data_IF_424292343050
#
_entry.id   IF_424292343050
#
_cell.length_a   1.000
_cell.length_b   1.000
_cell.length_c   1.000
_cell.angle_alpha   90.00
_cell.angle_beta   90.00
_cell.angle_gamma   90.00
#
_symmetry.space_group_name_H-M   'P 1'
#
loop_
_entity.id
_entity.type
_entity.pdbx_description
1 polymer ?
#
# COMPACT_ATOMS: atom_id res chain seq x y z
N UNK A 1 5.19 -6.38 4.25
CA UNK A 1 6.20 -6.56 4.11
C UNK A 1 7.18 -7.64 3.90
N UNK A 2 8.46 -6.98 2.68
CA UNK A 2 9.20 -8.24 3.41
C UNK A 2 10.69 -7.81 3.68
N UNK A 3 10.27 -8.99 4.54
CA UNK A 3 11.24 -9.20 5.76
C UNK A 3 12.37 -9.88 4.88
N UNK A 4 13.03 -8.99 4.40
CA UNK A 4 14.62 -8.80 3.69
C UNK A 4 15.52 -8.17 4.85
N UNK A 5 14.95 -8.77 6.08
CA UNK A 5 15.23 -7.89 7.37
C UNK A 5 17.00 -8.91 7.99
N UNK A 6 16.79 -9.76 7.41
CA UNK A 6 17.56 -11.19 8.28
C UNK A 6 19.19 -10.77 7.15
N UNK A 7 19.53 -10.33 5.82
CA UNK A 7 20.41 -10.17 5.47
C UNK A 7 20.74 -8.65 5.21
N UNK A 8 20.44 -7.67 5.70
CA UNK A 8 20.93 -6.22 5.39
C UNK A 8 20.33 -5.18 6.65
N UNK A 9 20.51 -5.82 7.85
CA UNK A 9 20.82 -4.61 9.13
C UNK A 9 21.62 -3.87 9.06
N UNK A 10 22.48 -3.29 8.31
CA UNK A 10 23.02 -2.25 8.07
C UNK A 10 22.36 -1.48 6.84
N UNK A 11 21.29 -0.85 6.76
CA UNK A 11 20.77 -0.02 5.72
C UNK A 11 20.88 1.40 5.92
N UNK A 12 22.44 1.33 4.88
CA UNK A 12 22.89 3.08 4.73
C UNK A 12 22.13 3.57 4.01
N UNK A 13 21.93 5.12 5.05
CA UNK A 13 20.97 6.17 4.24
C UNK A 13 21.28 6.08 2.13
N UNK A 14 20.22 5.93 1.28
CA UNK A 14 21.16 6.79 -0.03
C UNK A 14 21.54 7.44 0.02
N UNK A 15 22.70 7.52 -1.03
CA UNK A 15 23.56 8.05 -1.15
C UNK A 15 22.99 9.48 -1.99
N UNK A 16 23.27 10.11 -1.31
CA UNK A 16 22.44 12.14 -1.89
C UNK A 16 21.62 12.39 -1.19
N UNK A 17 21.04 11.94 0.10
CA UNK A 17 20.05 12.42 1.69
C UNK A 17 20.91 13.41 2.32
N UNK A 18 22.27 13.08 2.29
CA UNK A 18 23.11 14.23 3.01
C UNK A 18 23.04 16.12 3.04
N UNK A 19 22.52 16.24 1.80
CA UNK A 19 22.40 17.57 1.26
C UNK A 19 20.94 17.83 1.74
N UNK A 20 19.81 16.82 1.67
CA UNK A 20 18.56 16.85 2.34
C UNK A 20 18.42 16.88 3.70
N UNK A 21 19.55 16.81 4.66
CA UNK A 21 18.96 17.09 6.18
C UNK A 21 18.62 18.44 6.26
N UNK A 22 19.14 19.34 5.42
CA UNK A 22 18.70 21.10 6.04
C UNK A 22 17.10 20.87 5.64
N UNK A 23 16.52 20.43 4.76
CA UNK A 23 15.03 20.16 4.28
C UNK A 23 13.94 19.30 5.23
N UNK A 24 14.24 18.64 6.10
CA UNK A 24 13.86 17.59 6.94
C UNK A 24 13.16 18.59 7.65
N UNK A 25 11.73 19.08 7.58
CA UNK A 25 10.51 20.14 8.48
C UNK A 25 9.61 18.67 8.43
N UNK A 26 9.83 17.62 9.16
CA UNK A 26 8.40 16.98 9.78
C UNK A 26 7.81 17.49 11.02
N UNK A 27 6.75 17.83 9.92
CA UNK A 27 5.44 18.15 11.31
C UNK A 27 4.30 17.16 11.98
N UNK A 28 4.96 17.92 13.41
CA UNK A 28 4.11 16.86 13.80
C UNK A 28 2.48 17.53 14.41
N UNK A 29 2.47 18.85 14.53
CA UNK A 29 1.43 19.57 15.03
C UNK A 29 0.93 20.26 13.76
N UNK A 30 -0.80 20.48 13.28
CA UNK A 30 -1.38 20.92 12.54
C UNK A 30 -0.74 22.29 12.15
N UNK A 31 -1.06 23.24 13.31
CA UNK A 31 -0.95 24.70 13.16
C UNK A 31 0.55 24.86 12.83
N UNK A 32 1.55 24.04 13.45
CA UNK A 32 3.03 24.76 13.06
C UNK A 32 3.11 24.38 11.57
N UNK A 33 2.65 23.02 11.07
CA UNK A 33 2.59 23.42 9.34
C UNK A 33 2.08 24.20 8.38
N UNK A 34 0.28 24.34 8.87
CA UNK A 34 -0.33 25.40 8.44
C UNK A 34 0.38 26.48 8.14
N UNK A 35 0.97 26.81 9.52
CA UNK A 35 1.41 28.17 8.91
C UNK A 35 2.59 28.38 8.28
N UNK A 36 3.55 26.99 8.04
CA UNK A 36 4.63 27.17 7.58
C UNK A 36 4.28 27.40 5.97
N UNK A 37 2.74 26.51 5.47
CA UNK A 37 2.36 26.02 4.09
C UNK A 37 2.17 27.80 3.67
N UNK A 38 1.62 28.81 4.84
CA UNK A 38 0.65 29.62 4.53
C UNK A 38 1.87 30.99 4.23
N UNK A 39 3.35 30.61 4.85
CA UNK A 39 3.91 31.61 4.91
C UNK A 39 5.28 31.42 3.56
N UNK A 40 4.85 30.11 3.07
CA UNK A 40 5.47 29.93 1.59
C UNK A 40 4.86 29.58 0.80
N UNK A 41 3.50 30.12 1.11
CA UNK A 41 2.47 29.66 -0.37
C UNK A 41 2.66 30.71 -1.67
N UNK A 42 2.84 30.32 -2.86
CA UNK A 42 2.90 30.89 -3.66
C UNK A 42 1.77 30.22 -4.55
N UNK A 43 0.73 30.59 -5.41
CA UNK A 43 -0.36 30.71 -6.05
C UNK A 43 0.24 29.99 -7.43
N UNK A 44 -0.48 28.37 -7.59
CA UNK A 44 0.24 27.42 -8.96
C UNK A 44 0.01 28.68 -10.06
N UNK A 45 0.24 29.10 -10.96
CA UNK A 45 0.53 29.42 -12.45
C UNK A 45 0.13 28.70 -13.05
N UNK A 46 -1.15 28.85 -13.75
CA UNK A 46 -1.78 28.21 -15.30
C UNK A 46 -0.85 27.84 -16.19
N UNK A 47 -0.26 27.07 -16.55
CA UNK A 47 0.47 26.23 -18.04
C UNK A 47 -0.26 25.51 -18.68
N UNK A 48 0.40 25.78 -20.35
CA UNK A 48 0.04 24.90 -21.45
C UNK A 48 0.22 23.46 -21.04
N UNK A 49 -0.35 22.59 -20.64
CA UNK A 49 0.53 21.24 -20.66
C UNK A 49 -0.21 20.54 -21.62
N UNK A 50 0.56 19.57 -22.30
CA UNK A 50 0.04 18.38 -23.32
C UNK A 50 0.06 17.29 -22.36
N UNK A 51 -0.90 16.16 -22.56
CA UNK A 51 -1.76 15.25 -21.61
C UNK A 51 -1.83 14.58 -22.84
N UNK A 52 -1.47 12.54 -22.24
CA UNK A 52 -1.89 11.69 -23.17
C UNK A 52 -3.82 11.56 -22.50
N UNK A 53 -4.35 11.80 -23.33
CA UNK A 53 -6.27 11.23 -22.95
C UNK A 53 -6.44 9.84 -22.76
N UNK A 54 -7.50 9.36 -21.89
CA UNK A 54 -8.22 8.69 -21.67
C UNK A 54 -7.14 7.48 -20.83
N UNK A 55 -7.11 8.09 -19.26
CA UNK A 55 -6.88 7.64 -18.49
C UNK A 55 -7.81 7.42 -17.36
N UNK A 56 -7.45 6.38 -16.87
CA UNK A 56 -8.24 6.14 -15.07
C UNK A 56 -7.85 7.40 -14.37
N UNK A 57 -6.70 8.14 -14.18
CA UNK A 57 -6.42 9.61 -14.05
C UNK A 57 -7.66 10.74 -14.40
N UNK A 58 -8.02 10.83 -15.78
CA UNK A 58 -8.29 11.95 -16.07
C UNK A 58 -9.92 11.52 -15.78
N UNK A 59 -10.51 10.25 -16.01
CA UNK A 59 -11.46 10.32 -15.41
C UNK A 59 -12.09 10.14 -14.20
N UNK A 60 -11.11 10.00 -13.08
CA UNK A 60 -11.36 10.29 -12.00
C UNK A 60 -11.56 12.09 -11.49
N UNK A 61 -10.21 12.68 -12.18
CA UNK A 61 -10.22 14.21 -12.19
C UNK A 61 -11.42 15.22 -12.56
N UNK A 62 -12.02 14.36 -13.80
CA UNK A 62 -13.13 15.24 -14.23
C UNK A 62 -14.19 15.22 -13.70
N UNK A 63 -14.60 14.78 -12.56
CA UNK A 63 -15.57 14.38 -11.58
C UNK A 63 -15.39 14.52 -10.31
N UNK A 64 -14.07 15.03 -9.75
CA UNK A 64 -13.55 15.32 -8.76
C UNK A 64 -14.05 16.35 -7.89
N UNK A 65 -13.39 16.80 -6.35
CA UNK A 65 -13.45 17.70 -5.70
C UNK A 65 -12.20 18.12 -5.78
N UNK A 66 -11.36 17.84 -6.37
CA UNK A 66 -9.81 18.13 -6.70
C UNK A 66 -9.84 19.60 -6.78
N UNK A 67 -9.07 20.60 -6.44
CA UNK A 67 -8.71 21.95 -6.87
C UNK A 67 -7.12 22.60 -6.12
N UNK A 68 -6.58 22.96 -6.44
CA UNK A 68 -5.06 23.61 -6.25
C UNK A 68 -5.02 24.98 -5.27
N UNK A 69 -5.87 25.40 -4.55
CA UNK A 69 -6.01 26.47 -3.87
C UNK A 69 -5.30 26.10 -2.79
N UNK A 70 -5.01 27.67 -2.25
CA UNK A 70 -4.29 27.14 -0.52
C UNK A 70 -5.31 26.40 0.28
N UNK A 71 -6.94 26.88 0.16
CA UNK A 71 -7.83 26.32 0.99
C UNK A 71 -7.86 25.32 0.90
N UNK A 72 -7.96 24.15 -0.25
CA UNK A 72 -7.50 23.41 -0.54
C UNK A 72 -6.67 22.60 0.14
N UNK A 73 -5.17 22.82 -0.03
CA UNK A 73 -4.37 22.08 0.51
C UNK A 73 -4.62 22.36 2.24
N UNK A 74 -4.75 23.07 2.99
CA UNK A 74 -5.09 23.32 4.42
C UNK A 74 -5.79 22.21 4.42
N UNK A 75 -7.30 21.93 4.06
CA UNK A 75 -8.21 20.97 4.35
C UNK A 75 -7.69 19.92 3.88
N UNK A 76 -6.81 19.76 2.83
CA UNK A 76 -6.61 17.91 2.54
C UNK A 76 -5.83 17.67 3.72
N UNK A 77 -4.83 18.71 4.22
CA UNK A 77 -4.09 18.31 5.33
C UNK A 77 -4.35 18.24 6.73
N UNK A 78 -5.60 18.70 7.15
CA UNK A 78 -6.12 18.86 8.22
C UNK A 78 -6.95 17.18 8.36
N UNK A 79 -7.53 16.77 6.77
CA UNK A 79 -7.94 15.69 6.61
C UNK A 79 -7.17 14.33 7.00
N UNK A 80 -5.45 14.79 6.04
CA UNK A 80 -4.85 13.50 6.14
C UNK A 80 -4.03 13.05 7.42
N UNK A 81 -4.19 14.66 8.50
CA UNK A 81 -3.38 14.73 9.46
C UNK A 81 -4.69 13.83 11.14
N UNK A 82 -5.41 14.67 10.71
CA UNK A 82 -6.70 13.75 11.86
C UNK A 82 -7.30 12.99 11.71
N UNK A 83 -7.64 12.09 10.30
CA UNK A 83 -7.92 11.18 10.11
C UNK A 83 -6.99 9.72 9.66
N UNK A 84 -6.08 10.72 8.81
CA UNK A 84 -5.30 9.07 8.50
C UNK A 84 -3.57 9.24 9.30
N UNK A 85 -3.44 10.19 9.97
CA UNK A 85 -2.27 10.93 10.66
C UNK A 85 -1.29 11.04 10.26
N UNK A 86 -0.69 10.57 8.72
CA UNK A 86 0.30 10.96 8.26
C UNK A 86 0.77 10.98 6.74
N UNK A 87 1.27 11.67 5.92
CA UNK A 87 1.31 12.18 4.61
C UNK A 87 2.75 12.70 4.37
N UNK A 88 2.60 12.82 3.65
CA UNK A 88 3.67 13.85 2.29
C UNK A 88 2.89 15.05 1.67
N UNK A 89 3.17 16.26 2.18
CA UNK A 89 2.59 17.71 1.33
C UNK A 89 3.78 17.47 0.14
N UNK A 90 3.65 18.28 -1.10
CA UNK A 90 4.74 17.88 -2.08
C UNK A 90 4.14 19.08 -3.10
N UNK A 91 5.05 19.74 -3.12
CA UNK A 91 4.65 21.45 -3.94
C UNK A 91 5.95 21.72 -4.92
N UNK A 92 5.36 21.54 -6.41
CA UNK A 92 6.62 21.93 -7.34
C UNK A 92 6.01 23.33 -8.15
N UNK A 93 7.08 24.31 -8.26
CA UNK A 93 7.03 26.00 -8.71
C UNK A 93 7.95 25.56 -9.84
N UNK A 94 7.81 26.49 -10.72
CA UNK A 94 8.80 26.88 -11.90
C UNK A 94 9.79 25.92 -11.87
N UNK A 95 9.30 24.19 -12.22
CA UNK A 95 9.48 23.51 -12.74
C UNK A 95 10.79 22.73 -11.52
N UNK A 96 10.29 23.19 -10.52
CA UNK A 96 11.42 22.73 -9.07
C UNK A 96 10.65 21.90 -8.19
N UNK A 97 11.20 20.84 -7.85
CA UNK A 97 10.47 20.68 -6.19
C UNK A 97 10.77 21.50 -5.21
N UNK A 98 10.02 22.05 -4.48
CA UNK A 98 10.22 23.45 -3.64
C UNK A 98 9.67 22.25 -2.40
N UNK A 99 8.85 21.81 -2.17
CA UNK A 99 8.34 21.18 -0.57
C UNK A 99 7.93 20.19 -1.13
N UNK A 100 8.89 19.02 -0.57
CA UNK A 100 8.74 17.59 0.36
C UNK A 100 8.87 17.31 1.42
N UNK A 101 7.46 17.55 2.55
CA UNK A 101 7.34 17.26 3.71
C UNK A 101 6.73 16.35 3.99
N UNK A 102 7.33 15.40 4.92
CA UNK A 102 6.56 14.46 5.50
C UNK A 102 6.05 15.53 7.25
N UNK A 103 4.97 14.96 7.10
CA UNK A 103 4.07 15.06 8.19
C UNK A 103 3.05 13.70 8.92
N UNK A 104 3.41 13.98 10.32
CA UNK A 104 2.62 12.54 10.90
C UNK A 104 1.65 14.00 12.51
N UNK A 105 0.75 13.16 12.50
CA UNK A 105 -0.23 13.79 13.85
C UNK A 105 0.38 12.56 15.17
N UNK A 106 1.23 13.98 16.10
CA UNK A 106 1.49 13.58 17.73
C UNK A 106 0.32 12.81 18.22
N UNK A 107 0.22 11.94 18.60
CA UNK A 107 -1.08 11.37 19.46
C UNK A 107 -1.23 12.40 21.18
N UNK A 108 0.12 13.14 21.28
CA UNK A 108 -0.16 13.75 23.09
C UNK A 108 -1.56 14.90 22.08
N UNK A 109 -1.35 15.73 21.11
CA UNK A 109 -1.97 16.52 20.15
C UNK A 109 -3.09 16.05 20.32
N UNK A 110 -3.48 15.11 20.03
CA UNK A 110 -4.85 15.09 19.88
C UNK A 110 -6.20 15.01 20.57
N UNK A 111 -5.76 16.21 21.27
CA UNK A 111 -7.44 16.37 22.18
C UNK A 111 -8.44 16.93 21.52
N UNK A 112 -8.35 16.48 19.89
CA UNK A 112 -8.95 17.27 19.34
C UNK A 112 -10.64 16.25 19.63
N UNK A 113 -11.52 16.54 19.00
CA UNK A 113 -13.24 15.92 19.03
C UNK A 113 -13.04 14.74 18.69
N UNK A 114 -12.09 14.87 17.34
CA UNK A 114 -11.90 13.28 16.50
C UNK A 114 -10.66 12.45 17.42
N UNK A 115 -10.04 12.99 18.27
CA UNK A 115 -9.67 11.79 19.55
C UNK A 115 -9.69 10.48 19.54
N UNK A 116 -11.09 10.35 19.69
CA UNK A 116 -12.56 9.95 20.28
C UNK A 116 -12.55 8.04 19.63
N UNK A 117 -12.08 8.80 18.44
CA UNK A 117 -12.37 7.19 16.71
C UNK A 117 -11.06 6.36 17.50
N UNK A 118 -10.43 6.57 18.42
CA UNK A 118 -8.83 5.65 18.56
C UNK A 118 -9.18 5.06 19.81
N UNK A 119 -10.03 5.62 20.46
CA UNK A 119 -10.51 4.79 21.78
C UNK A 119 -11.61 3.94 21.64
N UNK A 120 -11.20 2.72 21.67
CA UNK A 120 -12.46 1.85 21.40
C UNK A 120 -13.47 2.43 22.95
N UNK A 121 -14.49 1.97 22.65
CA UNK A 121 -15.60 1.97 23.84
C UNK A 121 -14.88 1.08 24.88
N UNK A 122 -15.25 1.22 26.05
CA UNK A 122 -14.65 0.67 27.56
C UNK A 122 -15.23 -0.45 27.17
N UNK A 123 -16.46 -1.57 26.40
CA UNK A 123 -17.02 -2.17 26.44
C UNK A 123 -16.28 -2.87 25.16
N UNK A 124 -15.78 -2.27 24.38
CA UNK A 124 -15.33 -3.51 23.59
C UNK A 124 -13.42 -3.72 24.12
N UNK A 125 -12.85 -2.99 25.05
CA UNK A 125 -11.92 -3.41 25.45
C UNK A 125 -12.20 -4.65 26.44
N UNK A 126 -13.23 -3.99 27.18
CA UNK A 126 -13.85 -5.53 27.96
C UNK A 126 -13.83 -6.83 27.40
N UNK A 127 -14.35 -6.48 26.67
CA UNK A 127 -14.50 -7.76 25.42
C UNK A 127 -13.36 -8.45 24.86
N UNK A 128 -12.05 -7.77 24.64
CA UNK A 128 -11.45 -8.26 24.34
C UNK A 128 -10.41 -8.85 25.15
N UNK A 129 -10.45 -8.30 26.60
CA UNK A 129 -9.68 -8.43 27.29
C UNK A 129 -9.90 -10.02 27.96
N UNK A 130 -11.56 -9.95 27.84
CA UNK A 130 -12.25 -10.87 28.48
C UNK A 130 -12.28 -12.55 27.73
N UNK A 131 -12.04 -12.06 25.93
CA UNK A 131 -11.54 -13.09 25.33
C UNK A 131 -10.30 -13.53 25.41
N UNK A 132 -9.23 -12.72 25.53
CA UNK A 132 -7.99 -13.29 25.60
C UNK A 132 -7.58 -14.15 27.02
N UNK A 133 -8.52 -13.42 28.38
CA UNK A 133 -8.57 -14.76 29.02
C UNK A 133 -9.14 -16.11 29.53
N UNK A 134 -10.15 -15.63 28.38
CA UNK A 134 -10.82 -17.32 27.80
C UNK A 134 -9.82 -17.60 27.34
N UNK A 135 -9.32 -17.61 26.06
CA UNK A 135 -8.16 -18.12 25.36
C UNK A 135 -7.02 -18.71 26.05
N UNK A 136 -6.60 -17.57 27.13
CA UNK A 136 -5.57 -18.14 27.94
C UNK A 136 -5.48 -19.50 28.67
N UNK A 137 -7.01 -19.37 29.54
CA UNK A 137 -7.29 -20.64 30.15
C UNK A 137 -7.42 -22.05 29.01
N UNK A 138 -7.36 -21.82 27.80
CA UNK A 138 -7.61 -22.90 26.75
C UNK A 138 -6.40 -23.42 26.37
N UNK A 139 -4.98 -22.25 26.57
CA UNK A 139 -3.84 -22.67 25.54
C UNK A 139 -2.78 -22.05 26.96
N UNK A 140 -1.76 -23.10 26.70
CA UNK A 140 -0.68 -22.41 27.45
C UNK A 140 0.15 -21.60 27.15
N UNK A 141 0.31 -20.87 25.64
CA UNK A 141 1.37 -20.23 24.73
C UNK A 141 0.50 -19.15 23.97
N UNK A 142 -0.21 -18.04 24.65
CA UNK A 142 -0.45 -17.01 23.97
C UNK A 142 0.95 -15.89 23.92
N UNK A 143 1.14 -15.55 22.73
CA UNK A 143 2.43 -14.72 22.67
C UNK A 143 2.66 -13.68 23.54
N UNK A 144 3.36 -13.56 24.15
CA UNK A 144 4.08 -12.07 25.23
C UNK A 144 3.63 -10.98 24.69
N UNK A 145 3.28 -10.82 23.22
CA UNK A 145 3.04 -9.39 22.96
C UNK A 145 1.63 -9.08 22.47
N UNK A 146 0.57 -10.09 22.88
CA UNK A 146 -0.72 -9.81 23.14
C UNK A 146 -0.95 -9.40 24.21
N UNK A 147 -0.07 -9.84 26.04
CA UNK A 147 -0.29 -9.43 26.95
C UNK A 147 0.40 -8.11 27.03
N UNK A 148 1.22 -7.45 26.57
CA UNK A 148 1.94 -6.46 26.75
C UNK A 148 0.53 -5.19 25.88
N UNK A 149 0.00 -5.80 24.93
CA UNK A 149 -1.06 -5.00 24.06
C UNK A 149 -2.40 -4.44 24.89
N UNK A 150 -2.64 -5.39 25.97
CA UNK A 150 -3.49 -4.93 26.72
C UNK A 150 -3.06 -4.52 27.99
N UNK A 151 -2.29 -4.61 28.78
CA UNK A 151 -1.42 -4.01 30.14
C UNK A 151 -1.25 -2.64 30.10
N UNK A 152 -1.05 -1.86 29.16
CA UNK A 152 -0.47 -0.59 28.52
C UNK A 152 -1.25 0.60 28.02
N UNK A 153 -2.91 0.58 27.91
CA UNK A 153 -3.85 1.31 28.22
C UNK A 153 -3.87 1.64 26.36
N UNK A 154 -3.72 0.69 25.80
CA UNK A 154 -3.60 0.71 24.56
C UNK A 154 -4.36 1.33 23.91
N UNK A 155 -4.46 2.38 22.68
CA UNK A 155 -5.49 2.79 22.15
C UNK A 155 -5.54 2.00 20.70
N UNK A 156 -6.89 1.87 20.45
CA UNK A 156 -7.09 0.67 19.88
C UNK A 156 -8.32 1.43 18.24
N UNK A 157 -7.68 0.92 17.12
CA UNK A 157 -8.45 1.63 15.42
C UNK A 157 -9.35 0.56 14.97
N UNK A 158 -10.34 0.38 14.40
CA UNK A 158 -11.32 -0.46 13.59
C UNK A 158 -10.82 -0.51 11.75
N UNK A 159 -10.58 -0.39 11.26
CA UNK A 159 -10.34 -0.66 10.23
C UNK A 159 -10.38 -1.81 8.63
N UNK A 160 -11.80 -1.91 8.24
CA UNK A 160 -12.14 -2.78 7.36
C UNK A 160 -12.75 -4.22 8.42
N UNK A 161 -13.32 -3.76 9.35
CA UNK A 161 -14.13 -4.48 10.33
C UNK A 161 -12.72 -5.30 11.07
N UNK A 162 -11.86 -4.84 11.23
CA UNK A 162 -10.07 -5.01 12.04
C UNK A 162 -9.87 -4.49 13.31
N UNK A 163 -9.41 -4.79 14.06
CA UNK A 163 -9.06 -4.19 15.24
C UNK A 163 -7.55 -3.86 15.33
N UNK A 164 -7.51 -2.68 15.12
CA UNK A 164 -5.82 -2.40 14.83
C UNK A 164 -5.08 -2.01 16.61
N UNK A 165 -4.36 -2.73 16.93
CA UNK A 165 -3.63 -2.20 18.37
C UNK A 165 -2.54 -0.68 17.62
N UNK A 166 -2.76 0.23 18.23
CA UNK A 166 -2.14 1.35 18.10
C UNK A 166 -1.33 1.67 19.08
N UNK A 167 0.16 1.64 18.76
CA UNK A 167 1.28 2.10 19.25
C UNK A 167 1.35 2.77 20.81
N UNK A 168 2.55 1.95 21.27
CA UNK A 168 2.82 2.32 22.61
C UNK A 168 3.18 4.10 22.79
N UNK A 169 2.29 4.52 23.28
CA UNK A 169 2.72 5.94 24.04
C UNK A 169 3.62 5.40 25.17
N UNK A 170 4.60 5.82 24.81
CA UNK A 170 5.87 5.96 25.90
C UNK A 170 5.63 7.38 26.65
N UNK A 171 5.19 7.47 27.78
CA UNK A 171 4.59 8.57 28.50
C UNK A 171 6.02 9.21 29.36
N UNK A 172 6.74 8.71 28.95
CA UNK A 172 8.07 9.22 29.29
C UNK A 172 9.14 9.64 28.67
N UNK A 173 8.82 9.03 27.49
CA UNK A 173 9.80 10.25 26.54
C UNK A 173 9.38 11.62 26.40
N UNK A 174 10.41 12.47 27.00
CA UNK A 174 9.97 14.13 26.94
C UNK A 174 10.36 14.66 25.47
N UNK A 175 11.30 13.93 24.85
CA UNK A 175 11.80 14.13 22.84
C UNK A 175 10.58 13.86 22.31
N UNK A 176 10.45 14.84 21.16
CA UNK A 176 9.49 14.56 19.77
C UNK A 176 9.96 13.80 19.60
N UNK A 177 9.14 12.49 19.43
CA UNK A 177 9.33 11.34 18.58
C UNK A 177 9.79 11.62 17.25
N UNK A 178 11.70 11.76 16.90
CA UNK A 178 11.28 11.65 15.47
C UNK A 178 11.25 10.19 14.68
N UNK A 179 9.87 10.34 13.73
CA UNK A 179 9.49 9.53 13.61
C UNK A 179 10.60 9.73 11.75
N UNK A 180 11.21 8.59 11.74
CA UNK A 180 12.10 8.02 10.71
C UNK A 180 11.39 8.15 9.88
N UNK A 181 11.22 8.75 8.39
CA UNK A 181 10.32 8.93 7.02
C UNK A 181 10.46 7.29 6.90
N UNK A 182 9.44 6.53 6.18
CA UNK A 182 9.00 5.21 5.68
C UNK A 182 9.59 5.02 4.27
N UNK A 183 9.75 3.67 4.27
CA UNK A 183 10.77 3.45 3.07
C UNK A 183 9.85 4.29 1.46
N UNK A 184 8.71 4.69 1.39
CA UNK A 184 8.13 5.03 0.82
C UNK A 184 8.41 6.90 0.22
N UNK A 185 8.97 7.20 1.54
CA UNK A 185 9.11 8.69 1.41
C UNK A 185 10.29 8.73 0.80
N UNK A 186 11.17 8.20 0.61
CA UNK A 186 12.51 8.28 -0.81
C UNK A 186 12.27 7.77 -1.62
N UNK A 187 11.74 6.86 -1.88
CA UNK A 187 11.69 6.48 -3.34
C UNK A 187 10.88 7.11 -4.04
N UNK A 188 9.73 8.09 -3.70
CA UNK A 188 9.43 9.04 -3.91
C UNK A 188 9.83 10.14 -3.92
N UNK A 189 11.03 10.97 -3.18
CA UNK A 189 11.51 11.77 -3.13
C UNK A 189 12.65 12.23 -4.57
N UNK A 190 13.42 10.79 -4.65
CA UNK A 190 13.93 10.64 -5.53
C UNK A 190 13.77 10.44 -6.78
N UNK A 191 12.39 10.01 -6.86
CA UNK A 191 11.60 10.09 -8.35
C UNK A 191 11.43 11.26 -8.72
N UNK A 192 10.88 12.03 -7.83
CA UNK A 192 10.27 13.58 -8.25
C UNK A 192 11.07 14.54 -8.78
N UNK A 193 12.94 14.02 -7.87
CA UNK A 193 14.24 14.75 -8.38
C UNK A 193 14.48 14.76 -9.57
N UNK A 194 14.45 13.17 -10.08
CA UNK A 194 14.46 12.92 -11.30
C UNK A 194 13.77 13.30 -12.32
N UNK A 195 12.40 13.80 -11.81
CA UNK A 195 11.36 14.18 -13.12
C UNK A 195 11.74 15.44 -13.20
N UNK A 196 11.73 16.41 -12.19
CA UNK A 196 12.47 17.80 -12.19
C UNK A 196 13.62 18.17 -13.45
N UNK A 197 14.62 16.68 -13.23
CA UNK A 197 15.81 16.77 -13.90
C UNK A 197 15.45 16.41 -15.61
N UNK A 198 14.79 15.68 -15.63
CA UNK A 198 13.88 14.97 -17.37
C UNK A 198 12.99 15.69 -18.18
N UNK A 199 12.17 16.13 -17.12
CA UNK A 199 10.69 16.66 -17.57
C UNK A 199 10.53 18.09 -16.70
N UNK A 200 9.64 18.73 -18.04
CA UNK A 200 9.16 20.14 -17.39
C UNK A 200 7.67 20.01 -16.37
N UNK A 201 7.67 19.75 -15.35
CA UNK A 201 7.03 20.03 -14.14
C UNK A 201 6.18 21.06 -13.82
N UNK A 202 4.82 20.62 -13.84
CA UNK A 202 4.20 22.02 -14.10
C UNK A 202 4.13 22.05 -12.49
N UNK A 203 3.81 23.71 -12.05
CA UNK A 203 3.42 24.08 -10.95
C UNK A 203 2.07 23.36 -10.41
N UNK A 204 2.36 22.82 -9.04
CA UNK A 204 1.33 22.11 -8.80
C UNK A 204 1.54 21.74 -7.29
N UNK A 205 0.04 21.66 -6.33
CA UNK A 205 0.61 20.93 -4.96
C UNK A 205 -0.67 19.69 -5.07
N UNK A 206 0.34 19.15 -4.07
CA UNK A 206 -0.71 17.45 -4.13
C UNK A 206 -0.12 16.92 -2.69
N UNK A 207 -0.55 15.89 -2.31
CA UNK A 207 -0.37 14.97 -1.21
C UNK A 207 0.10 13.68 -1.55
N UNK A 208 0.53 13.12 -1.09
CA UNK A 208 1.16 11.53 -1.01
C UNK A 208 0.74 10.74 -0.36
N UNK A 209 0.69 10.01 -0.35
CA UNK A 209 0.00 8.46 0.68
C UNK A 209 1.17 7.26 0.28
N UNK A 210 1.95 6.83 1.54
CA UNK A 210 2.74 5.73 1.45
C UNK A 210 2.26 4.71 2.18
N UNK A 211 0.81 4.87 2.63
CA UNK A 211 0.79 3.27 3.30
C UNK A 211 -0.83 3.17 3.07
N UNK A 212 -0.86 1.62 3.85
CA UNK A 212 -1.73 0.50 3.10
C UNK A 212 -3.12 0.63 2.98
N UNK A 213 -3.81 2.23 2.46
CA UNK A 213 -5.03 2.19 2.92
C UNK A 213 -5.81 3.39 1.45
N UNK A 214 -6.69 3.18 1.05
CA UNK A 214 -7.08 4.34 0.44
C UNK A 214 -8.24 5.56 1.37
N UNK A 215 -8.12 6.53 1.03
CA UNK A 215 -8.74 7.16 2.07
C UNK A 215 -9.88 8.63 1.77
N UNK A 216 -9.75 9.15 0.68
CA UNK A 216 -11.07 9.80 -0.19
C UNK A 216 -12.09 9.46 -0.54
N UNK A 217 -12.91 8.91 -0.31
CA UNK A 217 -14.51 8.93 -0.58
C UNK A 217 -14.99 9.53 -1.38
N UNK A 218 -15.93 9.03 -2.58
CA UNK A 218 -16.34 10.05 -3.69
C UNK A 218 -17.59 11.00 -3.24
N UNK A 219 -18.08 10.32 -2.32
CA UNK A 219 -19.22 11.10 -1.71
C UNK A 219 -18.91 11.92 -0.45
N UNK A 220 -17.52 12.15 -0.17
CA UNK A 220 -16.79 12.49 1.08
C UNK A 220 -17.22 11.85 2.53
N UNK A 221 -17.82 10.79 2.07
CA UNK A 221 -18.07 10.09 3.43
C UNK A 221 -16.86 9.68 4.68
N UNK A 222 -16.85 9.78 5.55
CA UNK A 222 -16.12 9.50 6.83
C UNK A 222 -15.42 7.88 6.11
N UNK A 223 -14.54 7.63 6.28
CA UNK A 223 -14.42 6.24 5.85
C UNK A 223 -14.00 5.41 6.73
N UNK A 224 -14.59 5.55 8.33
CA UNK A 224 -14.71 4.62 9.51
C UNK A 224 -16.08 5.09 10.45
N UNK A 225 -17.39 5.25 9.15
CA UNK A 225 -18.42 5.52 10.16
C UNK A 225 -18.96 5.29 11.94
N UNK A 226 -18.33 3.84 10.93
CA UNK A 226 -18.92 2.82 12.48
C UNK A 226 -17.68 2.82 13.63
N UNK A 227 -16.80 4.32 13.43
CA UNK A 227 -16.26 4.85 14.61
C UNK A 227 -16.92 5.98 15.45
N UNK A 228 -16.90 6.84 14.68
CA UNK A 228 -16.81 8.32 14.82
C UNK A 228 -18.41 9.06 15.36
N UNK A 229 -19.41 8.00 14.30
CA UNK A 229 -21.18 8.65 14.65
C UNK A 229 -20.96 10.21 14.25
N UNK A 230 -20.05 10.88 13.99
CA UNK A 230 -20.33 12.19 13.83
C UNK A 230 -19.37 12.40 12.52
N UNK A 231 -20.43 13.82 11.63
CA UNK A 231 -19.99 14.39 10.45
C UNK A 231 -18.50 14.76 11.07
N UNK A 232 -17.62 14.87 9.62
CA UNK A 232 -16.66 14.91 9.92
C UNK A 232 -16.16 16.73 9.50
N UNK A 233 -16.01 17.95 10.19
CA UNK A 233 -16.17 19.64 9.82
C UNK A 233 -15.37 19.72 8.76
N UNK A 234 -14.32 19.09 8.52
CA UNK A 234 -13.46 19.40 7.14
C UNK A 234 -14.14 18.52 6.62
N UNK A 235 -15.07 17.83 6.14
CA UNK A 235 -16.13 17.09 5.00
C UNK A 235 -17.06 17.76 4.23
N UNK A 236 -17.37 19.05 5.40
CA UNK A 236 -18.37 20.22 5.08
C UNK A 236 -17.61 20.55 3.89
N UNK A 237 -16.42 21.60 3.82
CA UNK A 237 -15.52 21.88 2.84
C UNK A 237 -15.87 20.71 1.77
N UNK A 238 -16.16 21.18 0.47
CA UNK A 238 -15.91 20.54 -0.89
C UNK A 238 -14.85 19.63 -1.60
N UNK A 239 -13.64 20.99 -1.23
CA UNK A 239 -12.79 21.01 -1.86
C UNK A 239 -10.99 20.34 -1.17
N UNK A 240 -10.53 19.61 -2.01
CA UNK A 240 -9.15 19.08 -1.74
C UNK A 240 -8.18 19.04 -2.45
N UNK A 241 -6.85 19.56 -1.81
CA UNK A 241 -6.02 19.13 -2.91
C UNK A 241 -5.66 18.17 -3.53
N UNK A 242 -5.29 17.55 -4.46
CA UNK A 242 -5.07 16.04 -4.86
C UNK A 242 -4.61 14.88 -4.03
N UNK A 243 -4.55 14.01 -4.17
CA UNK A 243 -4.51 12.55 -3.17
C UNK A 243 -3.47 11.99 -4.07
N UNK A 244 -2.38 11.48 -4.22
CA UNK A 244 -1.78 10.13 -4.99
C UNK A 244 -1.79 9.07 -4.19
N UNK A 245 -1.87 8.09 -4.33
CA UNK A 245 -1.65 7.06 -3.15
C UNK A 245 -0.67 5.92 -4.35
N UNK A 246 -0.67 4.35 -4.02
CA UNK A 246 -0.23 3.30 -4.80
C UNK A 246 -1.31 2.74 -5.17
N UNK A 247 -2.36 2.56 -4.43
CA UNK A 247 -4.13 2.28 -5.55
C UNK A 247 -4.85 2.67 -4.96
N UNK A 248 -5.97 2.73 -5.67
CA UNK A 248 -7.14 3.21 -5.34
C UNK A 248 -8.30 2.24 -5.36
N UNK A 249 -10.06 2.53 -5.22
CA UNK A 249 -10.51 1.91 -6.00
C UNK A 249 -11.80 2.11 -6.15
N UNK A 250 -13.05 2.25 -6.39
CA UNK A 250 -13.83 2.63 -7.55
C UNK A 250 -14.79 3.73 -6.83
N UNK A 251 -14.94 3.80 -5.53
CA UNK A 251 -15.65 4.73 -5.00
C UNK A 251 -14.73 5.64 -4.11
N UNK A 252 -13.36 5.80 -4.37
CA UNK A 252 -12.48 6.95 -4.00
C UNK A 252 -11.66 7.49 -4.43
N UNK A 253 -11.54 8.70 -4.45
CA UNK A 253 -10.74 9.66 -5.52
C UNK A 253 -9.21 9.52 -5.44
N UNK A 254 -8.87 8.82 -4.55
CA UNK A 254 -7.35 8.35 -4.44
C UNK A 254 -6.69 8.27 -5.76
N UNK A 255 -5.73 9.18 -5.95
CA UNK A 255 -5.54 9.04 -7.90
C UNK A 255 -3.81 8.00 -7.75
N UNK A 256 -4.23 6.78 -8.35
CA UNK A 256 -3.12 5.62 -8.56
C UNK A 256 -1.49 5.96 -9.10
N UNK A 257 -0.58 5.85 -8.78
CA UNK A 257 0.58 6.72 -9.12
C UNK A 257 1.65 5.23 -9.13
N UNK A 258 2.50 4.98 -9.82
CA UNK A 258 3.62 3.80 -9.71
C UNK A 258 3.68 3.48 -8.42
N UNK A 259 3.66 2.39 -7.81
CA UNK A 259 4.15 2.05 -6.51
C UNK A 259 5.31 2.15 -5.79
N UNK A 260 5.50 2.60 -4.90
CA UNK A 260 6.84 2.64 -4.02
C UNK A 260 8.35 1.51 -4.31
N UNK A 261 7.25 0.10 -4.34
CA UNK A 261 7.94 -0.67 -4.69
C UNK A 261 8.42 -1.19 -6.40
N UNK A 262 7.68 -0.60 -7.23
CA UNK A 262 8.12 0.22 -8.50
C UNK A 262 9.29 0.82 -8.89
N UNK A 263 9.04 1.98 -7.48
CA UNK A 263 10.26 3.25 -8.18
C UNK A 263 11.62 2.31 -7.22
N UNK A 264 11.56 1.44 -6.41
CA UNK A 264 12.58 1.18 -5.43
C UNK A 264 13.45 0.29 -6.32
N UNK A 265 12.63 -0.63 -7.29
CA UNK A 265 12.99 -1.92 -8.34
C UNK A 265 13.72 -1.01 -8.91
N UNK A 266 13.33 0.06 -10.07
CA UNK A 266 13.69 0.55 -10.98
C UNK A 266 14.84 1.51 -10.29
N UNK A 267 14.88 2.03 -9.79
CA UNK A 267 16.14 3.05 -9.00
C UNK A 267 17.10 2.44 -8.38
N UNK A 268 16.82 1.49 -7.92
CA UNK A 268 18.17 -0.11 -7.11
C UNK A 268 17.70 1.07 -5.70
N UNK A 269 17.22 1.55 -5.05
CA UNK A 269 17.37 2.38 -4.16
C UNK A 269 17.30 1.40 -2.81
N UNK A 270 18.24 0.85 -2.17
CA UNK A 270 18.30 0.62 -0.68
C UNK A 270 18.64 -0.72 -1.14
N UNK A 271 19.33 -0.96 -2.33
CA UNK A 271 19.78 -2.40 -2.62
C UNK A 271 21.90 -1.91 -1.97
N UNK A 272 21.66 -2.50 -0.92
CA UNK A 272 23.82 -2.66 -0.36
C UNK A 272 24.35 -2.76 -1.90
N UNK A 273 25.63 -2.21 -1.91
CA UNK A 273 26.73 -2.27 -2.66
C UNK A 273 27.10 -4.27 -3.54
N UNK A 274 26.77 -4.49 -2.40
CA UNK A 274 27.13 -6.12 -2.28
C UNK A 274 25.45 -7.15 -2.01
N UNK A 275 24.08 -6.50 -1.93
CA UNK A 275 23.11 -7.38 -2.03
C UNK A 275 22.27 -7.04 -3.34
N UNK A 276 22.65 -8.61 -4.15
CA UNK A 276 21.69 -8.97 -5.24
C UNK A 276 20.92 -8.20 -5.11
N UNK A 277 20.24 -7.04 -6.12
CA UNK A 277 18.68 -6.66 -5.87
C UNK A 277 17.67 -8.06 -6.47
N UNK A 278 16.86 -8.03 -5.95
CA UNK A 278 16.01 -9.66 -6.01
C UNK A 278 15.02 -8.96 -7.44
N UNK A 279 15.26 -7.62 -7.41
CA UNK A 279 14.01 -8.10 -8.87
C UNK A 279 14.68 -7.04 -9.98
N UNK A 280 16.19 -7.04 -10.36
CA UNK A 280 17.07 -7.09 -11.34
C UNK A 280 17.79 -8.11 -11.64
N UNK A 281 17.99 -9.21 -11.08
CA UNK A 281 18.65 -10.63 -11.50
C UNK A 281 17.96 -10.76 -12.60
N UNK A 282 18.52 -11.01 -13.82
CA UNK A 282 18.21 -11.26 -15.41
C UNK A 282 18.23 -13.14 -14.96
N UNK A 283 18.48 -13.52 -14.33
CA UNK A 283 18.36 -15.20 -13.79
C UNK A 283 17.13 -15.50 -13.35
N UNK A 284 16.69 -14.74 -13.75
CA UNK A 284 14.86 -15.10 -13.55
C UNK A 284 14.02 -16.03 -14.67
N UNK A 285 15.63 -16.12 -15.48
CA UNK A 285 14.36 -16.85 -16.78
C UNK A 285 15.49 -18.56 -17.07
N UNK A 286 14.68 -19.14 -16.20
CA UNK A 286 14.37 -20.43 -16.79
C UNK A 286 13.75 -20.79 -17.88
N UNK A 287 13.96 -21.73 -18.85
CA UNK A 287 13.18 -22.37 -19.77
C UNK A 287 12.29 -22.70 -19.43
N UNK A 288 11.37 -22.14 -19.69
CA UNK A 288 9.62 -22.63 -20.06
C UNK A 288 9.62 -24.32 -19.73
N UNK A 289 10.33 -24.92 -20.54
CA UNK A 289 10.36 -26.59 -20.40
C UNK A 289 10.93 -27.16 -19.60
N UNK A 290 11.60 -26.43 -18.58
CA UNK A 290 12.37 -26.81 -16.90
C UNK A 290 11.80 -26.51 -16.24
N UNK A 291 10.92 -25.59 -16.12
CA UNK A 291 9.81 -24.99 -15.45
C UNK A 291 8.94 -25.75 -14.56
N UNK A 292 8.48 -25.88 -13.39
CA UNK A 292 7.57 -26.60 -12.85
C UNK A 292 6.26 -26.85 -12.90
N UNK A 293 4.95 -27.18 -13.38
CA UNK A 293 4.10 -27.04 -14.02
C UNK A 293 2.91 -26.92 -13.18
N UNK A 294 3.03 -26.46 -12.18
CA UNK A 294 2.41 -25.91 -11.06
C UNK A 294 2.43 -24.74 -10.61
N UNK A 295 1.42 -23.93 -10.38
CA UNK A 295 0.96 -22.43 -9.73
C UNK A 295 1.59 -22.40 -7.69
N UNK A 296 2.38 -21.22 -8.09
CA UNK A 296 2.72 -20.98 -6.80
C UNK A 296 2.76 -19.76 -6.25
N UNK A 297 2.12 -19.79 -4.80
CA UNK A 297 1.82 -18.49 -4.23
C UNK A 297 2.71 -18.64 -2.40
N UNK A 298 3.30 -17.71 -2.32
CA UNK A 298 3.69 -17.14 -1.05
C UNK A 298 3.35 -15.65 -0.41
N UNK A 299 3.38 -15.99 0.53
CA UNK A 299 2.79 -14.54 0.82
C UNK A 299 2.16 -14.81 2.36
N UNK A 300 2.08 -13.23 3.34
CA UNK A 300 1.04 -13.58 4.79
C UNK A 300 -0.20 -13.77 4.70
N UNK A 301 -0.48 -13.80 5.90
CA UNK A 301 -1.97 -14.02 5.60
C UNK A 301 -3.05 -12.48 5.87
N UNK A 302 -2.01 -11.68 5.00
CA UNK A 302 -3.05 -10.49 4.95
C UNK A 302 -3.88 -10.38 4.03
N UNK A 303 -4.67 -8.86 4.22
CA UNK A 303 -5.93 -8.95 3.48
C UNK A 303 -7.02 -8.82 4.28
N UNK A 304 -8.53 -8.49 3.47
CA UNK A 304 -9.43 -8.87 4.14
C UNK A 304 -10.26 -10.27 5.36
N UNK A 305 -10.43 -10.40 6.52
CA UNK A 305 -11.15 -11.50 6.94
C UNK A 305 -9.72 -12.00 7.71
N UNK A 306 -10.35 -13.40 8.39
CA UNK A 306 -9.07 -14.41 9.03
C UNK A 306 -9.66 -16.06 8.91
N UNK A 307 -10.40 -15.99 7.86
CA UNK A 307 -11.08 -16.94 7.94
C UNK A 307 -10.88 -17.88 6.35
N UNK A 308 -11.04 -19.02 5.67
CA UNK A 308 -10.82 -19.67 4.68
C UNK A 308 -12.18 -18.87 4.06
N UNK A 309 -13.73 -18.15 4.54
CA UNK A 309 -14.82 -18.28 3.89
C UNK A 309 -14.64 -16.73 3.32
N UNK A 310 -13.34 -15.77 3.86
CA UNK A 310 -13.70 -14.03 3.95
C UNK A 310 -12.13 -14.02 3.54
N UNK A 311 -10.91 -14.92 3.90
CA UNK A 311 -9.61 -14.54 3.64
C UNK A 311 -8.95 -15.17 2.46
N UNK A 312 -9.26 -14.52 1.12
CA UNK A 312 -8.12 -15.02 -0.15
C UNK A 312 -7.40 -15.76 -0.09
N UNK A 313 -6.29 -15.62 1.20
CA UNK A 313 -4.59 -15.80 0.60
C UNK A 313 -4.96 -17.60 1.47
N UNK A 314 -5.92 -16.97 2.71
CA UNK A 314 -5.95 -18.38 3.78
C UNK A 314 -6.56 -19.68 3.24
N UNK A 315 -7.80 -18.89 2.52
CA UNK A 315 -8.68 -19.95 1.37
C UNK A 315 -8.13 -20.62 0.43
N UNK A 316 -7.16 -20.40 -0.14
CA UNK A 316 -6.21 -20.49 -1.12
C UNK A 316 -5.22 -22.18 -1.32
N UNK A 317 -4.55 -21.46 0.56
CA UNK A 317 -3.80 -22.37 1.27
C UNK A 317 -4.85 -23.71 1.78
N UNK A 318 -5.95 -23.06 2.68
CA UNK A 318 -6.81 -24.51 3.05
C UNK A 318 -7.58 -25.34 2.18
N UNK A 319 -7.79 -24.81 0.57
CA UNK A 319 -8.18 -25.40 -0.30
C UNK A 319 -7.18 -26.27 -1.01
N UNK A 320 -5.42 -26.65 -0.64
CA UNK A 320 -4.85 -27.63 -0.93
C UNK A 320 -4.64 -28.29 -2.08
N UNK A 321 -5.03 -27.29 -3.12
CA UNK A 321 -5.16 -27.77 -4.62
C UNK A 321 -3.85 -28.65 -5.01
N UNK A 322 -3.92 -29.79 -5.30
CA UNK A 322 -2.99 -30.97 -5.88
C UNK A 322 -1.94 -30.20 -7.01
N UNK A 323 -2.62 -29.20 -7.94
CA UNK A 323 -1.71 -28.49 -8.69
C UNK A 323 -1.24 -27.13 -8.60
N UNK A 324 -1.17 -26.64 -7.06
CA UNK A 324 -1.00 -25.46 -6.59
C UNK A 324 -0.14 -25.74 -5.17
N UNK A 325 1.28 -25.00 -5.34
CA UNK A 325 1.74 -25.26 -4.01
C UNK A 325 1.66 -23.75 -3.36
N UNK A 326 0.81 -23.45 -2.49
CA UNK A 326 0.37 -22.32 -1.86
C UNK A 326 1.18 -22.59 -0.30
N UNK A 327 1.25 -21.78 -0.15
CA UNK A 327 2.06 -21.54 2.24
C UNK A 327 1.91 -20.03 2.38
N UNK A 328 1.42 -19.71 3.52
CA UNK A 328 1.52 -18.86 4.51
C UNK A 328 2.88 -18.16 4.68
N UNK A 329 3.17 -17.27 4.80
CA UNK A 329 4.18 -17.42 5.02
C UNK A 329 4.88 -15.80 6.23
N UNK A 330 5.30 -15.51 7.39
CA UNK A 330 5.42 -14.74 8.41
C UNK A 330 5.44 -15.22 9.47
N UNK A 331 4.94 -15.16 11.13
CA UNK A 331 4.66 -15.29 12.57
C UNK A 331 3.17 -15.14 11.83
N UNK A 332 2.61 -16.00 12.92
CA UNK A 332 1.09 -16.14 12.87
C UNK A 332 0.94 -14.36 13.96
N UNK A 333 0.12 -13.59 13.10
CA UNK A 333 0.03 -12.42 14.07
C UNK A 333 -1.44 -12.30 14.32
N UNK A 334 -1.49 -12.15 15.70
CA UNK A 334 -2.83 -11.95 16.41
C UNK A 334 -3.54 -11.08 15.93
N UNK A 335 -4.52 -10.78 15.35
CA UNK A 335 -5.42 -10.39 14.85
C UNK A 335 -7.19 -10.11 15.73
N UNK A 336 -7.80 -9.06 15.70
CA UNK A 336 -9.11 -9.66 16.17
C UNK A 336 -9.93 -8.33 15.08
N UNK A 337 -11.21 -9.53 15.04
CA UNK A 337 -12.65 -8.65 13.98
C UNK A 337 -13.36 -8.65 14.63
N UNK A 338 -14.64 -7.07 14.47
CA UNK A 338 -15.57 -6.96 14.82
C UNK A 338 -16.48 -7.79 13.86
N UNK A 339 -17.59 -8.61 14.08
CA UNK A 339 -18.66 -9.62 12.81
C UNK A 339 -19.27 -8.58 13.17
N UNK A 340 -20.67 -8.56 12.15
CA UNK A 340 -21.35 -8.11 11.94
C UNK A 340 -22.18 -7.71 12.97
N UNK A 341 -22.57 -8.39 14.14
CA UNK A 341 -23.17 -8.21 15.29
C UNK A 341 -22.20 -7.48 16.54
N UNK A 342 -21.43 -6.68 15.60
CA UNK A 342 -20.43 -5.84 16.71
C UNK A 342 -19.30 -6.77 18.11
N UNK A 343 -19.85 -8.05 18.00
CA UNK A 343 -18.74 -9.01 18.39
C UNK A 343 -17.42 -9.20 17.93
N UNK A 344 -16.16 -9.20 19.48
CA UNK A 344 -14.74 -9.21 18.85
C UNK A 344 -14.95 -11.14 18.35
N UNK A 345 -14.64 -11.38 17.32
CA UNK A 345 -14.44 -12.89 17.00
C UNK A 345 -12.34 -12.80 16.84
N UNK A 346 -11.84 -13.80 17.04
CA UNK A 346 -10.51 -14.10 16.85
C UNK A 346 -10.59 -15.66 16.41
N UNK A 347 -9.70 -16.26 15.53
CA UNK A 347 -9.44 -17.29 15.24
C UNK A 347 -8.60 -17.79 15.17
N UNK A 348 -7.59 -17.91 15.65
CA UNK A 348 -6.16 -18.71 14.47
C UNK A 348 -5.84 -19.63 13.82
N UNK A 349 -5.00 -19.16 12.75
CA UNK A 349 -5.15 -19.44 11.50
C UNK A 349 -4.82 -21.20 11.87
N UNK A 350 -4.17 -21.62 13.30
CA UNK A 350 -3.70 -22.87 13.32
C UNK A 350 -4.80 -23.78 13.41
N UNK A 351 -6.00 -23.49 13.66
CA UNK A 351 -7.33 -24.14 13.81
C UNK A 351 -7.75 -24.38 12.33
N UNK A 352 -7.64 -24.09 11.63
CA UNK A 352 -7.51 -24.71 9.99
C UNK A 352 -7.22 -25.51 9.62
N UNK A 353 -5.84 -26.39 10.05
CA UNK A 353 -4.67 -27.01 10.06
C UNK A 353 -3.92 -26.14 8.97
N UNK A 354 -3.81 -25.11 8.86
CA UNK A 354 -2.52 -23.98 8.11
C UNK A 354 -1.57 -24.13 8.54
N UNK A 355 -0.33 -24.25 8.40
CA UNK A 355 1.21 -23.89 8.88
C UNK A 355 1.51 -22.83 8.11
N UNK A 356 1.32 -21.63 9.26
CA UNK A 356 2.09 -20.65 8.58
C UNK A 356 3.83 -20.36 9.35
N UNK A 357 4.81 -20.37 8.44
CA UNK A 357 6.09 -20.24 9.09
C UNK A 357 6.99 -19.40 7.88
N UNK A 358 7.98 -18.62 8.02
CA UNK A 358 8.99 -18.25 7.53
C UNK A 358 9.97 -19.30 7.21
N UNK A 359 9.37 -20.08 7.32
CA UNK A 359 10.67 -21.36 6.05
C UNK A 359 9.88 -21.28 5.24
N UNK A 360 8.77 -20.96 5.39
CA UNK A 360 7.79 -21.48 3.71
C UNK A 360 8.47 -20.19 2.75
N UNK A 361 9.46 -19.49 3.25
CA UNK A 361 9.74 -18.06 2.03
C UNK A 361 10.48 -18.50 0.77
N UNK A 362 9.99 -18.14 -0.37
CA UNK A 362 10.61 -18.17 -1.35
C UNK A 362 10.65 -16.81 -1.79
N UNK A 363 12.32 -16.61 -2.33
CA UNK A 363 12.37 -15.20 -3.10
C UNK A 363 11.77 -15.39 -4.45
N UNK A 364 12.05 -14.32 -5.29
CA UNK A 364 11.37 -14.28 -6.62
C UNK A 364 12.00 -15.12 -7.42
N UNK A 365 13.34 -15.75 -7.28
CA UNK A 365 14.03 -16.56 -7.92
C UNK A 365 13.34 -18.11 -8.03
N UNK A 366 13.56 -18.31 -6.94
CA UNK A 366 13.04 -19.31 -6.45
C UNK A 366 10.80 -19.80 -7.33
N UNK A 367 10.50 -18.49 -7.01
CA UNK A 367 8.93 -18.43 -7.34
C UNK A 367 9.06 -18.60 -8.90
N UNK A 368 10.21 -18.04 -9.25
CA UNK A 368 10.32 -18.19 -11.26
C UNK A 368 10.77 -19.68 -11.71
N UNK A 369 11.13 -20.69 -10.79
CA UNK A 369 11.31 -21.55 -11.45
C UNK A 369 9.46 -22.90 -11.83
N UNK A 370 8.21 -22.04 -11.27
CA UNK A 370 7.25 -22.46 -11.71
C UNK A 370 6.51 -21.61 -12.96
N UNK A 371 5.76 -22.21 -13.36
CA UNK A 371 4.87 -21.67 -15.03
C UNK A 371 4.19 -21.01 -14.76
N UNK A 372 3.73 -21.03 -13.26
CA UNK A 372 2.47 -19.90 -12.93
C UNK A 372 2.60 -19.20 -12.02
N UNK A 373 2.25 -18.31 -11.19
CA UNK A 373 2.51 -17.35 -10.12
C UNK A 373 1.09 -16.75 -9.89
N UNK A 374 0.66 -17.05 -8.47
CA UNK A 374 -0.52 -16.66 -8.03
C UNK A 374 -0.32 -14.96 -7.98
N UNK A 375 -1.41 -14.30 -7.75
CA UNK A 375 -0.92 -12.98 -7.24
C UNK A 375 -2.39 -12.84 -6.34
N UNK A 376 -2.51 -12.67 -5.39
CA UNK A 376 -3.49 -12.05 -4.62
C UNK A 376 -3.40 -10.63 -3.69
N UNK A 377 -4.06 -10.03 -3.49
CA UNK A 377 -4.35 -8.78 -2.80
C UNK A 377 -4.08 -9.02 -1.41
N UNK A 378 -3.52 -7.87 -0.81
CA UNK A 378 -3.60 -8.05 0.88
C UNK A 378 -3.95 -6.71 1.79
N UNK A 379 -3.85 -6.36 2.21
CA UNK A 379 -4.39 -5.37 3.06
C UNK A 379 -5.43 -4.58 2.21
N UNK A 380 -4.54 -4.10 1.15
CA UNK A 380 -4.81 -3.37 -0.21
C UNK A 380 -3.85 -4.18 -1.25
N UNK A 381 -3.93 -3.57 -2.85
CA UNK A 381 -3.35 -4.13 -3.48
C UNK A 381 -1.83 -4.92 -3.16
N UNK A 382 -1.75 -5.76 -3.58
CA UNK A 382 -0.40 -6.38 -3.52
C UNK A 382 0.37 -6.08 -4.60
N UNK A 383 1.48 -4.96 -4.01
CA UNK A 383 2.46 -4.03 -4.74
C UNK A 383 3.62 -4.69 -5.85
N UNK A 384 4.06 -6.10 -4.96
CA UNK A 384 4.63 -6.95 -5.80
C UNK A 384 4.03 -7.38 -7.42
N UNK A 385 2.86 -7.04 -8.15
CA UNK A 385 2.17 -7.43 -9.15
C UNK A 385 3.04 -7.45 -10.39
N UNK A 386 4.13 -6.09 -10.60
CA UNK A 386 4.69 -5.68 -11.38
C UNK A 386 6.08 -6.73 -11.37
N UNK A 387 6.56 -7.22 -10.59
CA UNK A 387 7.81 -8.01 -10.35
C UNK A 387 7.73 -9.16 -10.67
N UNK A 388 6.18 -9.88 -10.42
CA UNK A 388 5.95 -11.35 -10.92
C UNK A 388 5.72 -11.14 -12.59
N UNK A 389 5.76 -10.37 -12.92
CA UNK A 389 5.73 -10.30 -14.84
C UNK A 389 7.46 -10.53 -15.47
N UNK A 390 8.25 -10.24 -14.49
CA UNK A 390 9.86 -10.38 -14.22
C UNK A 390 9.84 -11.78 -14.65
N UNK A 391 9.21 -13.18 -14.41
CA UNK A 391 9.55 -14.64 -14.04
C UNK A 391 9.38 -15.01 -15.16
N UNK A 392 9.02 -14.40 -16.27
CA UNK A 392 8.35 -14.91 -17.36
C UNK A 392 7.60 -16.31 -17.57
N UNK A 393 6.56 -16.32 -16.06
CA UNK A 393 5.67 -17.12 -15.72
C UNK A 393 4.31 -16.78 -15.98
N UNK A 394 3.27 -17.52 -16.16
CA UNK A 394 2.04 -16.79 -16.32
C UNK A 394 1.36 -16.50 -15.06
N UNK A 395 1.50 -15.07 -14.81
CA UNK A 395 0.88 -14.63 -13.66
C UNK A 395 -1.02 -14.50 -13.51
N UNK A 396 -1.15 -15.50 -12.69
CA UNK A 396 -2.67 -15.71 -12.25
C UNK A 396 -2.93 -14.81 -11.81
N UNK A 397 -4.07 -13.66 -11.64
CA UNK A 397 -4.54 -12.75 -11.11
C UNK A 397 -5.64 -13.07 -10.59
N UNK A 398 -6.13 -12.96 -9.17
CA UNK A 398 -7.18 -12.82 -8.34
C UNK A 398 -8.12 -11.58 -8.53
N UNK A 399 -8.69 -11.67 -9.20
CA UNK A 399 -9.35 -10.43 -9.05
C UNK A 399 -9.81 -9.37 -7.59
N UNK A 400 -9.29 -8.49 -7.56
CA UNK A 400 -9.23 -7.48 -6.51
C UNK A 400 -10.19 -6.17 -6.90
N UNK A 401 -10.80 -5.42 -6.15
CA UNK A 401 -11.14 -4.27 -5.67
C UNK A 401 -10.39 -3.00 -6.02
N UNK A 402 -8.85 -3.49 -5.59
CA UNK A 402 -7.85 -2.46 -5.58
C UNK A 402 -7.63 -2.15 -7.35
N UNK A 403 -7.18 -0.95 -7.77
CA UNK A 403 -6.89 -0.46 -9.31
C UNK A 403 -5.58 0.17 -9.00
N UNK A 404 -4.53 -0.72 -9.40
CA UNK A 404 -3.54 0.11 -9.73
C UNK A 404 -2.67 1.18 -10.70
N UNK A 405 -1.45 1.51 -10.86
CA UNK A 405 -1.59 2.54 -12.17
C UNK A 405 -1.93 2.08 -13.92
N UNK A 406 -1.37 0.95 -13.63
CA UNK A 406 -1.03 0.31 -14.63
C UNK A 406 -2.17 -0.95 -15.25
N UNK A 407 -3.34 -0.77 -13.98
CA UNK A 407 -4.37 -1.95 -14.15
C UNK A 407 -4.92 -2.03 -15.50
N UNK A 408 -5.11 -1.13 -16.31
CA UNK A 408 -5.49 -0.86 -17.70
C UNK A 408 -4.64 -1.77 -19.29
N UNK A 409 -3.79 -2.50 -18.68
CA UNK A 409 -2.35 -2.46 -18.92
C UNK A 409 -2.92 -4.61 -19.51
N UNK A 410 -3.69 -5.17 -18.32
CA UNK A 410 -3.55 -5.93 -17.67
C UNK A 410 -5.12 -6.92 -18.95
N UNK A 411 -4.17 -7.89 -19.39
CA UNK A 411 -5.47 -8.41 -20.45
C UNK A 411 -5.44 -9.74 -20.36
N UNK A 412 -7.02 -10.57 -20.16
CA UNK A 412 -6.59 -12.02 -19.94
C UNK A 412 -6.56 -12.73 -20.62
N UNK A 413 -5.76 -13.99 -20.32
CA UNK A 413 -5.26 -14.70 -21.64
C UNK A 413 -3.99 -14.01 -22.57
N UNK A 414 -3.93 -12.96 -22.46
CA UNK A 414 -3.22 -12.26 -23.26
C UNK A 414 -1.18 -11.91 -22.46
N UNK A 415 -1.48 -11.22 -21.78
CA UNK A 415 -1.12 -11.49 -21.06
C UNK A 415 -0.66 -11.00 -19.41
N UNK A 416 -1.89 -12.12 -18.65
CA UNK A 416 -1.92 -12.85 -17.21
C UNK A 416 -3.77 -13.30 -17.68
N UNK A 417 -3.45 -14.54 -16.68
CA UNK A 417 -4.78 -15.36 -16.53
C UNK A 417 -5.59 -13.90 -15.13
N UNK A 418 -6.50 -14.07 -15.47
CA UNK A 418 -7.34 -13.35 -14.57
C UNK A 418 -8.36 -14.41 -14.39
N UNK A 419 -8.62 -15.02 -12.76
CA UNK A 419 -9.75 -15.24 -12.31
C UNK A 419 -10.61 -14.14 -11.02
N UNK A 420 -11.89 -14.76 -10.63
CA UNK A 420 -12.65 -13.95 -10.20
C UNK A 420 -12.14 -14.30 -8.80
N UNK A 421 -12.27 -15.68 -8.65
CA UNK A 421 -12.48 -16.33 -7.20
C UNK A 421 -11.23 -17.02 -7.25
N UNK A 422 -10.88 -17.56 -5.94
CA UNK A 422 -10.13 -18.41 -5.41
C UNK A 422 -10.18 -19.97 -6.00
N UNK A 423 -11.89 -20.45 -5.76
CA UNK A 423 -12.28 -21.36 -6.52
C UNK A 423 -11.64 -21.93 -8.09
N UNK A 424 -11.71 -20.80 -8.66
CA UNK A 424 -11.16 -20.73 -10.24
C UNK A 424 -10.53 -21.59 -10.36
N UNK A 425 -8.85 -21.42 -9.56
CA UNK A 425 -8.01 -21.48 -9.23
C UNK A 425 -6.98 -22.75 -10.11
N UNK A 426 -7.94 -23.57 -9.53
CA UNK A 426 -7.75 -25.32 -9.82
C UNK A 426 -7.94 -25.37 -11.31
N UNK A 427 -8.94 -24.94 -11.79
CA UNK A 427 -9.55 -25.04 -13.08
C UNK A 427 -8.80 -24.14 -14.23
N UNK A 428 -8.55 -22.81 -13.86
CA UNK A 428 -7.09 -22.14 -14.14
C UNK A 428 -5.78 -22.66 -14.50
N UNK A 429 -5.25 -22.91 -13.45
CA UNK A 429 -3.92 -24.28 -13.51
C UNK A 429 -4.45 -25.45 -14.94
N UNK A 430 -5.35 -26.45 -14.36
CA UNK A 430 -5.86 -27.21 -15.00
C UNK A 430 -5.68 -26.84 -16.89
N UNK A 431 -6.97 -25.43 -16.77
CA UNK A 431 -6.11 -25.00 -18.50
C UNK A 431 -5.31 -24.68 -19.11
N UNK A 432 -4.57 -23.91 -18.00
CA UNK A 432 -2.87 -23.24 -18.25
C UNK A 432 -2.07 -25.03 -18.85
N UNK A 433 -2.42 -25.67 -17.97
CA UNK A 433 -1.46 -27.26 -17.84
C UNK A 433 -1.93 -27.88 -19.79
N UNK A 434 -3.10 -27.78 -19.61
CA UNK A 434 -3.87 -28.68 -21.26
C UNK A 434 -3.26 -27.63 -22.12
N UNK A 435 -3.50 -26.52 -22.14
CA UNK A 435 -2.54 -25.38 -23.24
C UNK A 435 -1.23 -24.80 -23.22
N UNK A 436 -0.49 -25.67 -22.50
CA UNK A 436 0.94 -25.12 -22.75
C UNK A 436 1.91 -24.18 -23.47
N UNK A 437 1.44 -24.31 -24.99
CA UNK A 437 2.07 -23.74 -26.01
C UNK A 437 0.81 -22.26 -25.70
N UNK A 438 -0.14 -22.00 -25.43
CA UNK A 438 -0.63 -20.77 -24.94
C UNK A 438 -0.15 -19.86 -24.00
N UNK A 439 -0.27 -20.89 -22.98
CA UNK A 439 0.24 -20.95 -21.49
C UNK A 439 1.77 -20.11 -21.31
N UNK A 440 2.80 -20.33 -22.53
CA UNK A 440 4.12 -19.91 -22.61
C UNK A 440 3.96 -18.83 -23.27
N UNK A 441 2.71 -19.02 -24.68
CA UNK A 441 2.58 -17.23 -24.92
C UNK A 441 2.29 -16.39 -23.93
N UNK A 442 1.40 -16.15 -23.41
CA UNK A 442 0.81 -15.33 -21.95
C UNK A 442 1.92 -14.97 -21.38
N UNK A 443 2.74 -16.35 -21.06
CA UNK A 443 4.43 -15.83 -20.17
C UNK A 443 4.94 -14.93 -20.55
N UNK A 444 5.61 -14.97 -22.18
CA UNK A 444 6.12 -14.27 -22.63
C UNK A 444 5.46 -12.42 -22.76
N UNK A 445 4.21 -12.92 -23.40
CA UNK A 445 3.59 -11.34 -23.30
C UNK A 445 3.83 -10.59 -22.36
N UNK A 446 3.46 -11.27 -21.08
CA UNK A 446 3.41 -10.83 -19.76
C UNK A 446 5.35 -10.35 -19.51
N UNK A 447 5.65 -11.23 -19.53
CA UNK A 447 7.22 -10.42 -19.91
C UNK A 447 7.94 -9.04 -20.62
N UNK A 448 6.81 -9.40 -21.80
CA UNK A 448 7.08 -8.53 -22.52
C UNK A 448 6.61 -7.07 -22.39
N UNK A 449 5.29 -6.82 -21.33
CA UNK A 449 4.80 -5.79 -20.77
C UNK A 449 5.48 -5.71 -19.45
N UNK A 450 6.45 -6.34 -19.04
CA UNK A 450 7.33 -5.83 -18.04
C UNK A 450 8.46 -5.10 -18.67
N UNK A 451 9.45 -5.41 -19.64
CA UNK A 451 10.06 -5.08 -20.29
C UNK A 451 9.86 -3.53 -20.99
N UNK A 452 8.70 -3.57 -21.42
CA UNK A 452 8.05 -2.26 -22.29
C UNK A 452 7.46 -1.17 -21.19
N UNK A 453 6.82 -1.46 -20.09
CA UNK A 453 6.05 -0.69 -19.21
C UNK A 453 6.42 -0.40 -17.67
N UNK A 454 7.30 -1.43 -17.03
CA UNK A 454 7.39 -1.14 -15.66
C UNK A 454 8.95 -0.79 -15.62
N UNK A 455 9.85 -0.09 -16.54
CA UNK A 455 10.89 0.68 -16.35
C UNK A 455 10.65 1.91 -16.21
N UNK A 456 11.75 2.40 -15.26
CA UNK A 456 12.18 3.63 -15.01
C UNK A 456 11.51 4.64 -15.86
N UNK A 457 12.17 4.74 -17.56
CA UNK A 457 11.69 5.53 -17.83
C UNK A 457 10.28 5.68 -18.36
N UNK A 458 9.27 4.79 -18.32
CA UNK A 458 7.99 4.43 -18.21
C UNK A 458 7.26 4.79 -16.82
N UNK A 459 8.08 4.81 -15.63
CA UNK A 459 7.13 4.77 -14.27
C UNK A 459 7.35 6.55 -14.45
N UNK A 460 8.42 7.15 -14.66
CA UNK A 460 9.09 9.16 -15.01
C UNK A 460 7.55 9.48 -16.06
N UNK A 461 7.46 8.72 -17.00
CA UNK A 461 6.86 8.96 -18.10
C UNK A 461 5.22 9.35 -17.53
N UNK A 462 4.72 7.90 -16.48
CA UNK A 462 2.89 7.97 -16.16
C UNK A 462 3.40 8.79 -14.96
N UNK A 463 3.84 9.15 -13.88
CA UNK A 463 4.01 9.80 -13.39
C UNK A 463 3.78 11.46 -13.77
N UNK A 464 5.17 11.82 -14.74
CA UNK A 464 4.52 12.88 -15.62
C UNK A 464 3.37 13.59 -15.85
N UNK A 465 2.70 11.94 -16.86
CA UNK A 465 1.51 12.59 -17.21
C UNK A 465 0.56 12.85 -16.17
N UNK A 466 0.25 11.91 -15.16
CA UNK A 466 -0.41 11.81 -13.89
C UNK A 466 -0.22 13.73 -13.51
N UNK A 467 0.89 14.14 -13.01
CA UNK A 467 1.27 15.60 -12.56
C UNK A 467 0.57 16.31 -13.63
N UNK A 468 0.77 16.48 -14.77
CA UNK A 468 0.12 16.82 -15.83
C UNK A 468 -1.70 17.07 -16.12
N UNK A 469 -2.09 15.80 -15.43
CA UNK A 469 -3.10 15.83 -15.95
C UNK A 469 -3.85 16.47 -14.46
N UNK A 470 -3.67 16.57 -13.29
CA UNK A 470 -3.68 17.11 -12.46
C UNK A 470 -3.70 19.14 -12.83
N UNK A 471 -2.49 19.08 -12.90
CA UNK A 471 -2.64 20.13 -13.09
C UNK A 471 -3.05 21.06 -14.35
N UNK A 472 -3.74 19.76 -15.56
CA UNK A 472 -4.83 20.85 -15.96
C UNK A 472 -6.01 20.88 -16.02
N UNK A 473 -6.55 19.98 -14.46
CA UNK A 473 -7.96 19.74 -14.33
C UNK A 473 -7.93 20.67 -12.54
N UNK A 474 -6.91 21.18 -12.47
CA UNK A 474 -7.02 21.47 -10.81
C UNK A 474 -6.49 23.22 -10.81
N UNK A 475 -5.91 23.24 -11.59
CA UNK A 475 -4.69 24.49 -11.78
C UNK A 475 -5.82 25.42 -12.33
#
# INVERSE_FOLDING_TARGET
>A
MYSTQNKCQNREKPVGIKEFSQMYNSFTNFNNMKEYIQKNWIEPKKQKVSTNTDSIVEKRLKNSHYTNTFEAVINTLQYIMFRHKKGIYVCFRNNKLKHYINFINNFKDWKNPYANYLELEDGVKEKIQHYFEEEKKQKEDIPNDAEILFQNKSKWYVMNNLIHGVFKIDSNTKETPFVEPDFGYYCFLELFQRLEKTYRVPDIDFFLITHDHVILHKDLQDPFPHITNKKLSHLENKYFAPILNNCTIKDFLDIPIPTQDDIARTLKIFAPPNCENPYLNNSYYNNWDTKISKAVFRGTATGYGWTPEDNKRIRLVYKNYSNVDAKLTGEDNIRFKLNSKGKVDYIPISKYDIDQSDEHKLILEEQSQYKYVIHIEGNVASFRLASLFAMKSVVIIVKSKYILWFEKLLRHKENCFIVNTIDEIYNAVKWLQKNDIKAKQIAENGYELYKNHFQLKNIKKDTINTLKLIHKYCV
#
